data_IF_134943409527
#
_entry.id   IF_134943409527
#
_cell.length_a   1.000
_cell.length_b   1.000
_cell.length_c   1.000
_cell.angle_alpha   90.00
_cell.angle_beta   90.00
_cell.angle_gamma   90.00
#
_symmetry.space_group_name_H-M   'P 1'
#
loop_
_entity.id
_entity.type
_entity.pdbx_description
1 polymer ?
#
# COMPACT_ATOMS: atom_id res chain seq x y z
N UNK A 1 31.53 13.51 9.67
CA UNK A 1 30.66 13.03 8.52
C UNK A 1 29.59 14.40 8.58
N UNK A 2 29.87 15.21 7.48
CA UNK A 2 29.24 15.93 7.11
C UNK A 2 27.70 15.78 6.23
N UNK A 3 26.86 16.41 6.99
CA UNK A 3 24.88 15.86 6.66
C UNK A 3 25.23 17.03 5.75
N UNK A 4 24.62 16.73 3.97
CA UNK A 4 24.17 17.31 3.08
C UNK A 4 22.60 17.57 3.14
N UNK A 5 22.07 18.69 3.18
CA UNK A 5 20.67 18.65 2.76
C UNK A 5 19.94 18.92 1.57
N UNK A 6 21.02 18.80 0.48
CA UNK A 6 20.26 19.45 -0.79
C UNK A 6 19.94 18.53 -1.72
N UNK A 7 20.62 16.97 -1.73
CA UNK A 7 19.61 15.95 -1.98
C UNK A 7 17.84 16.06 -1.52
N UNK A 8 17.85 16.10 -0.08
CA UNK A 8 16.84 16.14 0.74
C UNK A 8 16.21 17.15 0.33
N UNK A 9 16.61 18.38 -0.10
CA UNK A 9 15.89 19.68 -0.42
C UNK A 9 15.01 19.14 -1.54
N UNK A 10 15.80 18.68 -2.23
CA UNK A 10 15.13 18.63 -4.22
C UNK A 10 14.15 17.50 -3.79
N UNK A 11 14.59 16.87 -2.64
CA UNK A 11 13.21 15.14 -2.50
C UNK A 11 11.87 16.12 -1.82
N UNK A 12 11.87 16.66 -0.99
CA UNK A 12 11.15 17.38 -0.31
C UNK A 12 10.23 18.28 -1.31
N UNK A 13 11.15 18.71 -2.19
CA UNK A 13 10.44 20.25 -3.63
C UNK A 13 9.18 19.42 -4.32
N UNK A 14 10.13 17.83 -4.41
CA UNK A 14 9.10 17.16 -5.68
C UNK A 14 8.06 16.59 -4.65
N UNK A 15 8.27 16.54 -3.57
CA UNK A 15 7.16 16.13 -2.39
C UNK A 15 6.28 16.89 -2.57
N UNK A 16 6.47 18.14 -2.62
CA UNK A 16 5.57 19.48 -2.53
C UNK A 16 4.92 19.82 -4.08
N UNK A 17 5.80 20.06 -4.90
CA UNK A 17 5.49 20.36 -6.21
C UNK A 17 4.51 18.97 -6.92
N UNK A 18 4.65 17.84 -6.44
CA UNK A 18 3.72 17.25 -7.55
C UNK A 18 2.54 16.92 -7.17
N UNK A 19 1.76 17.21 -5.85
CA UNK A 19 0.13 16.87 -5.66
C UNK A 19 0.10 19.04 -6.03
N UNK A 20 0.84 19.66 -6.15
CA UNK A 20 0.69 20.88 -6.66
C UNK A 20 0.44 20.98 -7.70
N UNK A 21 1.35 20.48 -8.86
CA UNK A 21 1.21 20.50 -10.19
C UNK A 21 0.12 19.39 -10.95
N UNK A 22 -0.76 18.50 -9.58
CA UNK A 22 -1.83 17.92 -10.44
C UNK A 22 -2.97 18.84 -9.60
N UNK A 23 -2.91 19.38 -8.57
CA UNK A 23 -4.09 20.53 -8.62
C UNK A 23 -3.90 22.26 -9.80
N UNK A 24 -3.36 22.05 -10.42
CA UNK A 24 -3.26 22.74 -11.52
C UNK A 24 -3.53 22.20 -13.06
N UNK A 25 -3.68 20.71 -12.56
CA UNK A 25 -3.84 19.83 -14.36
C UNK A 25 -5.13 18.92 -13.44
N UNK A 26 -6.81 19.64 -13.13
CA UNK A 26 -7.78 18.93 -12.74
C UNK A 26 -8.06 17.46 -14.07
N UNK A 27 -7.56 18.00 -15.17
CA UNK A 27 -8.28 16.82 -15.89
C UNK A 27 -7.15 15.56 -16.25
N UNK A 28 -5.96 15.41 -15.11
CA UNK A 28 -4.55 14.47 -15.00
C UNK A 28 -5.61 13.95 -13.94
N UNK A 29 -6.25 13.00 -13.81
CA UNK A 29 -6.81 11.70 -12.94
C UNK A 29 -5.62 10.92 -12.73
N UNK A 30 -4.82 11.21 -11.83
CA UNK A 30 -3.34 10.58 -11.45
C UNK A 30 -3.00 10.63 -10.27
N UNK A 31 -2.95 9.58 -9.34
CA UNK A 31 -2.36 9.47 -8.25
C UNK A 31 -1.11 10.40 -7.78
N UNK A 32 -0.95 10.87 -7.14
CA UNK A 32 0.06 11.76 -6.75
C UNK A 32 1.83 10.76 -6.19
N UNK A 33 1.68 9.47 -6.11
CA UNK A 33 2.86 9.06 -5.83
C UNK A 33 3.22 8.35 -6.78
N UNK A 34 2.49 8.85 -8.46
CA UNK A 34 2.67 8.18 -9.74
C UNK A 34 3.85 9.57 -9.99
N UNK A 35 3.46 10.60 -9.75
CA UNK A 35 4.18 12.18 -10.38
C UNK A 35 5.37 12.12 -9.01
N UNK A 36 5.47 11.97 -8.36
CA UNK A 36 6.91 11.73 -7.02
C UNK A 36 7.99 10.62 -7.90
N UNK A 37 7.02 9.14 -7.51
CA UNK A 37 8.13 8.32 -8.41
C UNK A 37 8.79 8.69 -10.25
N UNK A 38 8.04 9.02 -11.34
CA UNK A 38 8.08 9.80 -12.09
C UNK A 38 9.17 11.10 -11.92
N UNK A 39 9.27 11.98 -11.19
CA UNK A 39 9.70 13.03 -11.30
C UNK A 39 11.04 12.90 -10.36
N UNK A 40 11.05 11.58 -9.38
CA UNK A 40 12.04 10.93 -8.76
C UNK A 40 13.35 10.32 -9.99
N UNK A 41 12.85 10.02 -10.75
CA UNK A 41 13.28 8.75 -11.91
C UNK A 41 13.96 10.08 -13.10
N UNK A 42 13.19 11.63 -13.05
CA UNK A 42 13.65 12.08 -14.03
C UNK A 42 14.85 12.97 -13.65
N UNK A 43 14.64 13.26 -11.75
CA UNK A 43 15.62 14.40 -11.37
C UNK A 43 17.72 13.60 -10.90
N UNK A 44 16.45 11.74 -11.10
CA UNK A 44 17.77 10.44 -10.61
C UNK A 44 18.75 10.87 -11.20
N UNK A 45 20.22 9.55 -11.32
CA UNK A 45 21.20 9.49 -12.06
C UNK A 45 21.07 9.24 -13.60
N UNK A 46 19.72 8.42 -13.69
CA UNK A 46 19.63 8.24 -14.58
C UNK A 46 19.05 9.05 -16.11
N UNK A 47 19.29 10.19 -15.63
CA UNK A 47 18.41 11.19 -16.18
C UNK A 47 19.13 13.07 -16.70
N UNK A 48 19.19 13.27 -14.87
CA UNK A 48 19.52 14.41 -14.96
C UNK A 48 20.47 14.82 -13.72
N UNK A 49 20.89 13.83 -13.37
CA UNK A 49 21.48 13.69 -12.09
C UNK A 49 21.96 14.60 -10.92
N UNK A 50 20.41 15.09 -10.73
CA UNK A 50 20.56 16.00 -9.74
C UNK A 50 20.50 15.71 -8.13
N UNK A 51 20.07 14.28 -7.97
CA UNK A 51 19.60 13.56 -6.97
C UNK A 51 20.72 12.42 -6.59
N UNK A 52 20.76 12.47 -5.53
CA UNK A 52 21.61 10.87 -5.30
C UNK A 52 21.19 10.91 -3.64
N UNK A 53 20.98 8.99 -3.34
CA UNK A 53 20.47 8.99 -2.13
C UNK A 53 21.64 8.45 -1.38
N UNK A 54 21.64 9.59 -0.66
CA UNK A 54 22.45 10.21 0.88
C UNK A 54 22.08 9.64 1.83
N UNK A 55 22.54 9.36 2.83
CA UNK A 55 22.03 8.59 3.94
C UNK A 55 20.63 9.82 4.89
N UNK A 56 20.53 10.90 5.02
CA UNK A 56 19.05 11.74 5.15
C UNK A 56 18.03 11.54 4.45
N UNK A 57 18.50 11.10 2.88
CA UNK A 57 17.15 10.56 1.92
C UNK A 57 16.89 9.24 2.34
N UNK A 58 18.14 8.04 2.76
CA UNK A 58 17.89 7.40 2.74
C UNK A 58 16.84 7.02 4.08
N UNK A 59 17.25 7.16 5.35
CA UNK A 59 16.51 7.50 6.53
C UNK A 59 15.08 7.70 6.42
N UNK A 60 15.03 8.69 5.79
CA UNK A 60 13.44 9.77 5.50
C UNK A 60 12.95 8.14 4.21
N UNK A 61 12.87 7.87 3.54
CA UNK A 61 12.73 6.79 1.82
C UNK A 61 12.15 5.84 3.29
N UNK A 62 13.29 5.04 3.83
CA UNK A 62 13.00 3.82 5.15
C UNK A 62 11.54 4.25 5.80
N UNK A 63 11.42 5.63 6.17
CA UNK A 63 10.41 5.83 7.31
C UNK A 63 9.11 6.12 6.65
N UNK A 64 9.46 6.42 5.11
CA UNK A 64 8.31 6.52 4.37
C UNK A 64 7.93 5.12 4.08
N UNK A 65 8.52 4.54 3.88
CA UNK A 65 8.32 2.91 3.55
C UNK A 65 7.48 1.96 5.18
N UNK A 66 8.16 2.61 6.26
CA UNK A 66 7.27 1.71 7.37
C UNK A 66 5.99 2.34 7.37
N UNK A 67 6.06 3.90 7.20
CA UNK A 67 5.02 4.36 7.41
C UNK A 67 3.56 4.64 6.42
N UNK A 68 3.95 3.97 5.46
CA UNK A 68 3.03 3.26 4.23
C UNK A 68 2.53 2.21 4.65
N UNK A 69 3.19 0.99 5.27
CA UNK A 69 2.62 -0.07 5.60
C UNK A 69 2.47 0.24 6.58
N UNK A 70 2.29 0.75 8.05
CA UNK A 70 1.59 1.26 8.93
C UNK A 70 0.50 2.02 8.55
N UNK A 71 -0.12 3.02 7.60
CA UNK A 71 -0.99 3.21 7.28
C UNK A 71 -1.75 1.98 6.34
N UNK A 72 -1.24 1.34 5.66
CA UNK A 72 -1.91 0.25 5.51
C UNK A 72 -2.45 -1.15 5.76
N UNK A 73 -1.42 -1.19 7.16
CA UNK A 73 -2.03 -2.19 8.46
C UNK A 73 -3.39 -1.37 9.03
N UNK A 74 -3.40 -0.20 9.41
CA UNK A 74 -4.53 1.08 9.91
C UNK A 74 -5.70 1.19 9.54
N UNK A 75 -5.63 0.48 7.93
CA UNK A 75 -6.86 0.22 7.00
C UNK A 75 -7.39 -0.61 7.09
N UNK A 76 -7.12 -1.54 7.70
CA UNK A 76 -7.57 -3.01 7.49
C UNK A 76 -8.91 -2.67 8.64
N UNK A 77 -9.92 -3.00 7.98
CA UNK A 77 -11.65 -3.25 8.91
C UNK A 77 -11.99 -4.45 9.59
N UNK A 78 -11.03 -4.73 10.43
CA UNK A 78 -11.14 -6.24 11.12
C UNK A 78 -12.83 -6.76 10.98
N UNK A 79 -13.57 -5.74 10.97
CA UNK A 79 -15.05 -6.04 11.68
C UNK A 79 -16.10 -5.59 10.45
N UNK A 80 -15.38 -5.83 9.39
CA UNK A 80 -16.31 -5.82 7.87
C UNK A 80 -15.83 -7.48 7.39
N UNK A 81 -14.54 -7.73 8.09
CA UNK A 81 -14.01 -9.01 7.22
C UNK A 81 -14.94 -10.15 7.51
N UNK A 82 -16.17 -10.27 7.93
CA UNK A 82 -16.89 -11.74 8.30
C UNK A 82 -17.76 -12.29 7.57
N UNK A 83 -18.34 -13.47 7.54
CA UNK A 83 -19.10 -14.32 7.06
C UNK A 83 -18.72 -14.75 4.80
N UNK A 84 -19.60 -14.27 4.59
CA UNK A 84 -19.62 -14.34 3.16
C UNK A 84 -17.97 -13.61 2.45
N UNK A 85 -17.87 -12.75 2.70
CA UNK A 85 -17.18 -11.42 2.63
C UNK A 85 -16.08 -11.85 2.65
N UNK A 86 -15.86 -12.74 3.81
CA UNK A 86 -14.15 -13.11 4.23
C UNK A 86 -14.09 -14.03 3.56
N UNK A 87 -14.83 -15.36 3.39
CA UNK A 87 -14.69 -16.46 2.69
C UNK A 87 -14.66 -16.23 1.19
N UNK A 88 -14.95 -15.20 0.48
CA UNK A 88 -14.71 -15.29 -1.10
C UNK A 88 -13.41 -14.40 -1.01
N UNK A 89 -12.85 -13.24 0.13
CA UNK A 89 -11.44 -12.32 0.02
C UNK A 89 -10.43 -13.68 0.31
N UNK A 90 -10.59 -14.88 1.04
CA UNK A 90 -9.77 -15.93 1.59
C UNK A 90 -9.18 -16.54 0.31
N UNK A 91 -10.76 -17.02 -0.49
CA UNK A 91 -10.22 -18.06 -1.32
C UNK A 91 -10.08 -17.27 -2.59
N UNK A 92 -10.32 -16.09 -2.97
CA UNK A 92 -9.87 -15.11 -4.09
C UNK A 92 -8.39 -14.86 -4.04
N UNK A 93 -7.94 -15.01 -2.59
CA UNK A 93 -6.65 -14.59 -2.35
C UNK A 93 -5.62 -16.07 -2.81
N UNK A 94 -6.26 -17.18 -2.14
CA UNK A 94 -6.02 -18.30 -2.66
C UNK A 94 -5.82 -19.20 -3.73
N UNK A 95 -6.65 -18.68 -5.07
CA UNK A 95 -7.05 -18.42 -5.97
C UNK A 95 -5.70 -17.65 -7.14
N UNK A 96 -5.77 -16.19 -6.13
CA UNK A 96 -4.40 -15.85 -6.63
C UNK A 96 -3.04 -16.04 -6.85
N UNK A 97 -3.04 -16.68 -5.04
CA UNK A 97 -1.39 -17.26 -5.09
C UNK A 97 -0.92 -18.95 -5.74
N UNK A 98 -2.57 -19.26 -6.25
CA UNK A 98 -1.95 -20.42 -7.24
C UNK A 98 -1.32 -19.93 -8.65
N UNK A 99 -2.64 -18.97 -9.04
CA UNK A 99 -1.97 -18.52 -9.78
C UNK A 99 -0.88 -17.43 -10.54
N UNK A 100 -0.36 -16.97 -9.45
CA UNK A 100 1.33 -16.05 -8.95
C UNK A 100 1.72 -17.06 -9.34
N UNK A 101 2.03 -18.55 -8.44
CA UNK A 101 2.90 -19.55 -8.66
C UNK A 101 3.06 -20.04 -9.84
N UNK A 102 2.00 -20.52 -10.69
CA UNK A 102 2.30 -21.05 -11.85
C UNK A 102 2.54 -19.92 -12.81
N UNK A 103 2.23 -18.59 -12.71
CA UNK A 103 2.84 -17.80 -13.30
C UNK A 103 4.75 -17.19 -13.38
N UNK A 104 4.73 -17.19 -11.98
CA UNK A 104 6.22 -16.83 -11.77
C UNK A 104 7.07 -18.45 -12.22
N UNK A 105 6.89 -19.40 -12.18
CA UNK A 105 7.16 -20.57 -13.30
C UNK A 105 6.99 -20.80 -14.49
N UNK A 106 6.05 -20.11 -14.87
CA UNK A 106 5.94 -19.61 -16.63
C UNK A 106 6.95 -18.52 -16.68
N UNK A 107 6.88 -17.43 -15.93
CA UNK A 107 7.93 -16.53 -16.45
C UNK A 107 9.25 -16.82 -16.29
N UNK A 108 9.90 -17.84 -15.10
CA UNK A 108 11.22 -18.42 -15.07
C UNK A 108 11.45 -19.78 -16.34
N UNK A 109 10.47 -20.34 -16.56
CA UNK A 109 10.36 -21.45 -17.79
C UNK A 109 10.79 -20.38 -19.10
N UNK A 110 10.72 -19.05 -19.36
CA UNK A 110 10.99 -18.61 -20.60
C UNK A 110 11.98 -17.37 -20.11
N UNK A 111 12.92 -17.83 -18.69
CA UNK A 111 14.10 -16.60 -18.81
C UNK A 111 13.74 -15.18 -18.86
N UNK A 112 12.23 -14.95 -18.08
CA UNK A 112 11.95 -13.88 -17.82
C UNK A 112 11.95 -13.16 -16.30
N UNK A 113 12.59 -14.47 -15.32
CA UNK A 113 12.06 -14.34 -14.02
C UNK A 113 13.14 -14.74 -13.32
N UNK A 114 13.90 -13.63 -12.21
CA UNK A 114 14.81 -14.48 -11.00
C UNK A 114 14.15 -15.44 -10.16
N UNK A 115 13.69 -15.04 -8.96
CA UNK A 115 12.90 -16.43 -8.30
C UNK A 115 11.41 -16.57 -8.54
N UNK A 116 10.53 -17.54 -9.08
CA UNK A 116 9.71 -17.36 -9.69
C UNK A 116 8.91 -17.43 -8.36
N UNK A 117 8.78 -17.62 -6.82
CA UNK A 117 8.16 -17.56 -5.73
C UNK A 117 8.11 -16.10 -5.29
N UNK A 118 8.87 -14.95 -5.73
CA UNK A 118 9.51 -13.60 -5.38
C UNK A 118 8.13 -13.17 -5.98
N UNK A 119 8.64 -13.03 -7.55
CA UNK A 119 7.77 -12.64 -8.68
C UNK A 119 6.41 -13.11 -8.19
N UNK A 120 5.65 -13.78 -8.16
CA UNK A 120 4.44 -14.24 -7.32
C UNK A 120 4.10 -14.21 -6.33
N UNK A 121 4.81 -13.43 -5.66
CA UNK A 121 4.63 -13.07 -4.23
C UNK A 121 3.92 -11.67 -4.91
N UNK A 122 4.65 -10.75 -5.36
CA UNK A 122 4.54 -8.95 -5.76
C UNK A 122 3.53 -9.18 -6.76
N UNK A 123 3.02 -10.11 -7.67
CA UNK A 123 2.00 -9.97 -8.65
C UNK A 123 0.62 -10.64 -7.55
N UNK A 124 0.58 -10.85 -6.30
CA UNK A 124 -0.55 -11.05 -5.47
C UNK A 124 -0.71 -9.83 -5.03
N UNK A 125 0.39 -9.02 -4.80
CA UNK A 125 -0.25 -7.58 -4.12
C UNK A 125 -1.58 -6.95 -5.03
N UNK A 126 -2.28 -5.79 -4.03
CA UNK A 126 -3.08 -5.18 -4.55
C UNK A 126 -2.76 -3.94 -3.77
N UNK A 127 -3.65 -2.57 -4.56
CA UNK A 127 -3.30 -1.25 -3.38
C UNK A 127 -4.48 -0.70 -2.33
N UNK A 128 -4.64 -0.79 -1.83
CA UNK A 128 -5.97 -0.18 -1.06
C UNK A 128 -6.09 1.46 -1.19
N UNK A 129 -4.86 2.08 -1.16
CA UNK A 129 -4.99 3.87 -1.40
C UNK A 129 -5.04 3.84 -2.38
N UNK A 130 -5.29 3.39 -3.30
CA UNK A 130 -5.65 3.45 -4.61
C UNK A 130 -7.16 3.23 -4.97
N UNK A 131 -7.86 2.02 -4.78
CA UNK A 131 -8.74 1.12 -4.80
C UNK A 131 -10.02 1.84 -3.97
N UNK A 132 -9.80 2.76 -2.78
CA UNK A 132 -10.57 3.07 -1.84
C UNK A 132 -11.34 4.63 -2.49
N UNK A 133 -10.18 5.40 -2.72
CA UNK A 133 -10.48 6.71 -3.36
C UNK A 133 -11.10 6.78 -4.78
N UNK A 134 -11.09 5.91 -5.14
CA UNK A 134 -12.10 4.87 -6.52
C UNK A 134 -13.63 4.73 -6.19
N UNK A 135 -13.40 4.31 -5.17
CA UNK A 135 -15.04 3.39 -4.74
C UNK A 135 -15.52 4.85 -4.00
N UNK A 136 -14.83 5.25 -3.34
CA UNK A 136 -15.68 6.88 -2.30
C UNK A 136 -16.27 7.97 -3.30
N UNK A 137 -15.50 8.17 -4.43
CA UNK A 137 -15.60 9.12 -5.43
C UNK A 137 -16.70 8.30 -6.29
N UNK A 138 -17.17 6.87 -6.75
CA UNK A 138 -17.99 6.77 -7.07
C UNK A 138 -19.53 6.02 -6.50
N UNK A 139 -19.29 6.43 -5.21
CA UNK A 139 -20.21 6.53 -4.32
C UNK A 139 -20.60 4.48 -3.80
N UNK A 140 -19.32 3.99 -4.49
CA UNK A 140 -19.52 2.37 -3.43
C UNK A 140 -18.89 1.82 -2.36
N UNK A 141 -18.44 3.07 -1.55
CA UNK A 141 -17.81 2.02 -0.20
C UNK A 141 -18.22 1.10 0.26
N UNK A 142 -19.68 1.62 0.32
CA UNK A 142 -20.62 0.63 1.39
C UNK A 142 -21.57 -0.08 0.55
N UNK A 143 -21.03 0.05 -0.52
CA UNK A 143 -22.22 -1.14 -1.45
C UNK A 143 -21.68 -2.89 -1.44
N UNK A 144 -22.51 -3.86 -1.50
CA UNK A 144 -21.65 -5.37 -1.27
C UNK A 144 -20.65 -5.17 -2.66
N UNK A 145 -20.61 -4.67 -3.31
CA UNK A 145 -19.42 -4.49 -4.18
C UNK A 145 -18.38 -4.21 -3.88
N UNK A 146 -18.63 -2.88 -3.13
CA UNK A 146 -16.97 -2.14 -2.46
C UNK A 146 -16.79 -3.12 -1.28
N UNK A 147 -17.35 -3.30 -0.77
CA UNK A 147 -17.03 -4.17 0.33
C UNK A 147 -16.26 -5.33 0.36
N UNK A 148 -16.58 -5.88 -0.64
CA UNK A 148 -16.39 -7.47 -1.51
C UNK A 148 -14.95 -6.98 -2.03
N UNK A 149 -14.82 -5.44 -3.03
CA UNK A 149 -13.02 -5.45 -3.47
C UNK A 149 -12.24 -4.82 -2.16
N UNK A 150 -12.58 -4.05 -1.48
CA UNK A 150 -11.65 -3.47 0.21
C UNK A 150 -11.66 -4.70 0.59
N UNK A 151 -12.27 -5.84 0.89
CA UNK A 151 -12.28 -7.02 1.80
C UNK A 151 -11.34 -8.27 0.86
N UNK A 152 -10.83 -8.13 -0.60
CA UNK A 152 -10.04 -8.73 -1.24
C UNK A 152 -8.83 -8.45 -1.48
N UNK A 153 -8.60 -6.80 -1.59
CA UNK A 153 -7.77 -6.14 -1.58
C UNK A 153 -6.88 -6.03 0.16
N UNK A 154 -7.78 -5.81 1.02
CA UNK A 154 -7.19 -5.88 2.47
C UNK A 154 -6.35 -7.46 2.79
N UNK A 155 -7.03 -8.80 2.37
CA UNK A 155 -6.49 -9.71 2.61
C UNK A 155 -5.15 -10.13 1.63
N UNK A 156 -5.06 -9.64 0.57
CA UNK A 156 -4.12 -9.74 -0.40
C UNK A 156 -2.51 -8.77 0.04
N UNK A 157 -3.15 -7.32 0.67
CA UNK A 157 -2.10 -6.73 1.19
C UNK A 157 -1.69 -7.65 2.26
N UNK A 158 -2.28 -7.98 3.41
CA UNK A 158 -2.12 -8.61 4.24
C UNK A 158 -1.03 -10.51 4.48
N UNK A 159 -1.44 -10.80 3.15
CA UNK A 159 -0.76 -11.78 3.11
C UNK A 159 -0.06 -11.77 1.88
N UNK A 160 -0.11 -10.98 0.99
CA UNK A 160 1.88 -11.03 0.25
C UNK A 160 2.98 -10.56 1.59
N UNK A 161 2.63 -8.87 2.26
CA UNK A 161 3.45 -8.91 3.40
C UNK A 161 3.98 -10.70 4.38
N UNK A 162 3.07 -10.93 4.55
CA UNK A 162 3.34 -12.37 5.80
C UNK A 162 3.89 -13.36 4.49
N UNK A 163 3.48 -13.52 3.60
CA UNK A 163 4.36 -14.41 2.65
C UNK A 163 5.73 -13.74 1.97
N UNK A 164 6.42 -12.50 1.78
CA UNK A 164 7.44 -12.28 1.19
C UNK A 164 8.41 -12.15 2.96
N UNK A 165 7.40 -11.48 4.11
CA UNK A 165 8.40 -11.76 5.07
C UNK A 165 8.98 -13.53 5.92
N UNK A 166 7.96 -14.42 5.55
CA UNK A 166 8.03 -16.01 5.58
C UNK A 166 8.85 -16.86 4.59
N UNK A 167 8.74 -16.26 2.88
CA UNK A 167 9.94 -16.81 2.76
C UNK A 167 11.14 -16.30 1.97
N UNK A 168 11.00 -15.27 2.30
CA UNK A 168 12.63 -14.18 2.02
C UNK A 168 13.15 -13.11 2.95
N UNK A 169 13.52 -13.98 4.15
CA UNK A 169 13.73 -13.46 5.54
C UNK A 169 15.19 -13.66 5.58
N UNK A 170 16.12 -12.70 5.59
CA UNK A 170 17.79 -12.90 5.76
C UNK A 170 18.01 -14.32 6.19
N UNK A 171 17.46 -14.01 7.72
CA UNK A 171 17.53 -15.02 8.76
C UNK A 171 17.38 -16.37 8.68
N UNK A 172 16.51 -16.53 7.96
CA UNK A 172 15.64 -17.63 8.07
C UNK A 172 15.90 -19.06 7.83
N UNK A 173 16.81 -19.48 8.80
CA UNK A 173 17.62 -21.03 8.10
C UNK A 173 16.50 -22.30 8.14
N UNK A 174 15.34 -21.99 8.20
CA UNK A 174 14.09 -22.90 8.47
C UNK A 174 12.52 -22.13 8.14
N UNK A 175 11.33 -22.80 7.44
CA UNK A 175 10.22 -22.23 7.51
C UNK A 175 9.78 -21.99 8.92
N UNK A 176 9.65 -23.21 9.60
CA UNK A 176 9.65 -23.43 11.28
C UNK A 176 9.87 -22.55 12.14
N UNK A 177 10.95 -21.95 11.75
CA UNK A 177 12.00 -20.52 12.79
C UNK A 177 11.42 -19.22 12.21
N UNK A 178 10.86 -18.87 10.78
CA UNK A 178 9.94 -17.92 10.28
C UNK A 178 9.03 -18.09 11.37
N UNK A 179 8.39 -19.18 11.02
CA UNK A 179 6.80 -19.37 11.80
C UNK A 179 7.04 -19.00 13.11
N UNK A 180 8.12 -19.75 13.75
CA UNK A 180 8.21 -19.26 15.55
C UNK A 180 8.61 -17.56 15.66
N UNK A 181 9.89 -16.83 14.75
CA UNK A 181 9.98 -16.01 14.85
C UNK A 181 8.39 -14.80 15.09
N UNK A 182 8.13 -14.83 13.56
CA UNK A 182 6.56 -14.43 13.24
C UNK A 182 5.59 -14.06 14.80
N UNK A 183 5.42 -15.88 15.05
CA UNK A 183 4.29 -15.91 16.06
C UNK A 183 5.02 -15.36 17.40
N UNK A 184 6.42 -15.05 17.63
CA UNK A 184 6.55 -14.32 18.50
C UNK A 184 6.48 -12.52 18.78
N UNK A 185 6.76 -12.52 17.39
CA UNK A 185 6.84 -10.62 16.61
C UNK A 185 4.75 -10.37 17.45
N UNK A 186 4.45 -11.56 16.51
CA UNK A 186 2.33 -11.44 16.77
C UNK A 186 2.43 -11.39 17.99
N UNK A 187 2.80 -12.21 18.99
CA UNK A 187 2.95 -12.52 20.53
C UNK A 187 2.74 -10.74 21.25
N UNK A 188 3.90 -10.52 21.08
CA UNK A 188 4.31 -9.20 21.43
C UNK A 188 3.34 -8.46 21.41
N UNK A 189 3.13 -7.99 19.86
CA UNK A 189 2.28 -7.24 19.32
C UNK A 189 1.21 -7.17 20.05
N UNK A 190 0.38 -8.47 20.33
CA UNK A 190 -0.66 -8.59 20.91
C UNK A 190 -1.05 -8.51 22.38
N UNK A 191 0.10 -8.86 23.45
CA UNK A 191 0.53 -8.42 24.47
C UNK A 191 0.55 -6.45 24.44
N UNK A 192 1.45 -5.94 24.29
CA UNK A 192 1.41 -4.54 23.19
C UNK A 192 0.03 -3.96 23.48
N UNK A 193 -0.54 -4.50 22.52
CA UNK A 193 -2.13 -4.21 22.49
C UNK A 193 -3.49 -4.14 23.57
N UNK A 194 -3.46 -5.78 23.95
CA UNK A 194 -3.71 -5.99 25.56
C UNK A 194 -3.51 -4.89 26.69
N UNK A 195 -2.06 -4.52 26.92
CA UNK A 195 -1.51 -3.51 27.72
C UNK A 195 -1.87 -2.17 27.37
N UNK A 196 -2.21 -1.74 25.97
CA UNK A 196 -2.70 -0.64 25.68
C UNK A 196 -3.87 -0.07 25.51
N UNK A 197 -4.80 -1.47 25.59
CA UNK A 197 -6.52 -1.08 25.74
C UNK A 197 -6.76 -0.79 27.64
N UNK A 198 -5.53 -2.10 28.01
CA UNK A 198 -5.69 -2.22 29.69
C UNK A 198 -5.47 -0.38 30.49
N UNK A 199 -4.73 -0.20 30.25
CA UNK A 199 -3.88 1.49 30.40
C UNK A 199 -5.17 2.48 29.94
N UNK A 200 -5.62 2.31 28.71
CA UNK A 200 -6.85 3.17 28.28
C UNK A 200 -8.05 3.35 29.29
N UNK A 201 -8.19 2.15 29.75
CA UNK A 201 -9.56 1.75 30.63
C UNK A 201 -9.00 2.05 32.13
N UNK A 202 -7.65 2.68 32.27
CA UNK A 202 -7.59 3.22 33.80
C UNK A 202 -8.12 4.45 33.72
N UNK A 203 -8.39 4.61 34.46
CA UNK A 203 -9.06 6.30 34.65
C UNK A 203 -7.90 7.09 35.15
N UNK A 204 -6.98 7.50 35.24
CA UNK A 204 -6.03 7.93 35.35
C UNK A 204 -5.27 8.04 34.34
N UNK A 205 -4.62 7.12 33.74
CA UNK A 205 -3.97 6.98 32.33
C UNK A 205 -4.94 7.29 31.50
N UNK A 206 -6.28 6.84 31.19
CA UNK A 206 -7.39 7.72 29.88
C UNK A 206 -7.27 8.83 30.31
N UNK A 207 -7.65 9.72 31.57
CA UNK A 207 -7.73 10.98 31.45
C UNK A 207 -6.72 11.73 31.00
N UNK A 208 -5.17 11.32 31.41
CA UNK A 208 -3.85 11.96 30.65
C UNK A 208 -4.21 11.78 29.47
N UNK A 209 -4.22 10.38 28.91
CA UNK A 209 -4.08 10.48 27.21
C UNK A 209 -4.94 11.74 26.53
N UNK A 210 -6.28 11.39 26.99
CA UNK A 210 -7.40 12.31 26.84
C UNK A 210 -7.11 14.11 26.91
N UNK A 211 -6.16 14.47 27.73
CA UNK A 211 -6.04 15.41 28.55
C UNK A 211 -4.51 16.23 27.10
N UNK A 212 -4.01 15.28 27.03
CA UNK A 212 -2.60 15.69 25.85
C UNK A 212 -3.14 15.27 24.66
N UNK A 213 -4.03 14.58 24.24
CA UNK A 213 -3.81 14.25 22.68
C UNK A 213 -4.12 15.75 21.39
N UNK A 214 -4.51 16.91 21.95
CA UNK A 214 -4.96 17.28 21.67
C UNK A 214 -4.27 19.31 21.90
N UNK A 215 -3.37 18.33 22.44
CA UNK A 215 -2.14 19.67 23.21
C UNK A 215 -0.66 19.56 22.09
N UNK A 216 0.23 20.49 22.54
CA UNK A 216 1.42 19.85 21.48
C UNK A 216 2.06 18.91 21.91
N UNK A 217 1.62 18.11 23.20
CA UNK A 217 1.93 16.56 23.29
C UNK A 217 1.95 15.99 22.37
N UNK A 218 0.61 16.05 21.73
CA UNK A 218 0.38 14.77 20.38
C UNK A 218 0.47 13.95 21.19
N UNK A 219 0.43 13.05 22.15
CA UNK A 219 0.57 11.99 22.84
C UNK A 219 0.22 11.01 21.97
N UNK A 220 -1.16 10.65 21.76
CA UNK A 220 -1.10 9.51 20.39
C UNK A 220 -0.79 8.88 19.42
N UNK A 221 -0.34 10.29 18.64
CA UNK A 221 0.76 10.39 17.39
C UNK A 221 1.97 9.82 17.55
N UNK A 222 2.83 10.47 19.20
CA UNK A 222 3.74 10.09 19.27
C UNK A 222 3.60 8.38 19.80
N UNK A 223 2.75 8.25 20.48
CA UNK A 223 2.42 7.10 20.67
C UNK A 223 2.47 5.62 19.84
N UNK A 224 2.12 6.15 18.13
CA UNK A 224 1.54 5.78 16.91
C UNK A 224 3.20 5.28 16.75
N UNK A 225 4.07 6.63 16.69
CA UNK A 225 4.82 6.28 16.14
C UNK A 225 5.76 5.54 16.90
N UNK A 226 6.07 4.95 18.57
CA UNK A 226 7.02 4.35 18.87
C UNK A 226 6.24 3.51 18.54
N UNK A 227 5.61 2.84 18.45
CA UNK A 227 4.30 1.44 18.99
C UNK A 227 5.34 0.91 16.91
N UNK A 228 4.71 2.05 16.29
CA UNK A 228 5.96 1.81 14.48
C UNK A 228 7.20 1.29 14.70
N UNK A 229 7.97 2.46 15.30
CA UNK A 229 9.15 2.33 15.05
C UNK A 229 9.90 1.08 16.12
N UNK A 230 9.23 0.69 17.43
CA UNK A 230 9.68 -0.12 18.15
C UNK A 230 9.22 -1.74 17.58
N UNK A 231 8.16 -2.01 16.56
CA UNK A 231 7.89 -3.02 16.32
C UNK A 231 8.12 -3.38 14.77
N UNK A 232 8.94 -2.52 14.01
CA UNK A 232 10.03 -2.58 13.12
C UNK A 232 11.32 -2.68 13.44
N UNK A 233 11.82 -2.28 14.33
CA UNK A 233 13.10 -2.47 15.05
C UNK A 233 13.20 -3.89 15.48
N UNK A 234 11.96 -4.42 16.76
CA UNK A 234 11.90 -5.69 17.02
C UNK A 234 12.14 -6.80 15.86
N UNK A 235 11.10 -6.71 14.53
CA UNK A 235 11.12 -7.49 13.26
C UNK A 235 12.45 -7.73 12.97
N UNK A 236 13.01 -6.17 12.69
CA UNK A 236 15.14 -6.36 12.06
C UNK A 236 15.66 -7.12 13.23
N UNK A 237 15.50 -6.75 14.62
CA UNK A 237 16.23 -7.94 15.15
C UNK A 237 15.91 -9.07 15.27
N UNK A 238 15.00 -9.80 15.04
CA UNK A 238 14.54 -11.11 14.89
C UNK A 238 14.55 -11.32 13.30
N UNK A 239 15.49 -11.23 12.47
CA UNK A 239 15.70 -11.22 11.22
C UNK A 239 14.27 -10.95 10.54
N UNK A 240 13.52 -10.37 10.67
CA UNK A 240 12.28 -10.59 9.39
C UNK A 240 12.51 -9.21 8.82
N UNK A 241 11.74 -8.93 7.72
CA UNK A 241 11.46 -7.90 6.79
C UNK A 241 10.39 -6.45 7.70
N UNK A 242 11.65 -5.71 7.70
CA UNK A 242 10.97 -4.09 8.10
C UNK A 242 9.19 -3.59 7.71
N UNK A 243 9.32 -4.07 6.93
CA UNK A 243 7.65 -4.31 6.14
C UNK A 243 6.77 -5.04 7.32
N UNK A 244 6.96 -5.75 7.65
CA UNK A 244 6.16 -6.81 8.75
C UNK A 244 5.86 -5.84 9.57
N UNK A 245 7.17 -5.54 10.28
CA UNK A 245 7.30 -4.81 11.69
C UNK A 245 5.98 -3.54 11.53
N UNK A 246 5.96 -2.91 10.77
CA UNK A 246 5.31 -1.55 10.55
C UNK A 246 4.03 -1.95 9.98
N UNK A 247 3.68 -2.92 9.19
CA UNK A 247 2.61 -3.30 9.16
C UNK A 247 1.80 -4.01 10.03
N UNK A 248 2.10 -4.58 10.93
CA UNK A 248 1.74 -5.49 12.31
C UNK A 248 1.72 -3.90 13.25
N UNK A 249 2.01 -3.04 13.70
CA UNK A 249 2.11 -2.14 14.24
C UNK A 249 0.99 -1.17 13.99
N UNK A 250 0.17 -1.04 12.51
CA UNK A 250 -0.86 -0.16 12.27
C UNK A 250 -2.04 -1.29 12.24
N UNK A 251 -2.03 -2.51 11.81
CA UNK A 251 -2.87 -3.60 12.24
C UNK A 251 -3.29 -4.10 13.73
N UNK A 252 -2.10 -3.90 14.49
CA UNK A 252 -2.49 -3.98 15.94
C UNK A 252 -3.43 -2.20 16.78
N UNK A 253 -2.71 -1.22 16.36
CA UNK A 253 -3.54 -0.05 16.27
C UNK A 253 -5.25 0.23 15.54
N UNK A 254 -5.29 -0.33 14.49
CA UNK A 254 -6.84 -1.06 13.75
C UNK A 254 -7.74 -1.56 15.11
N UNK A 255 -6.92 -2.87 15.75
CA UNK A 255 -7.58 -3.80 16.43
C UNK A 255 -7.76 -2.86 18.12
N UNK A 256 -7.22 -1.97 18.13
CA UNK A 256 -6.86 -1.71 19.90
C UNK A 256 -7.91 -0.67 19.24
N UNK A 257 -8.55 0.44 18.40
CA UNK A 257 -8.70 1.49 18.11
C UNK A 257 -10.69 0.94 17.34
N UNK A 258 -11.33 -0.21 18.16
CA UNK A 258 -12.72 -0.57 17.91
C UNK A 258 -13.85 0.50 18.76
N UNK A 259 -13.61 1.09 18.76
CA UNK A 259 -14.60 2.28 19.69
C UNK A 259 -14.15 3.62 18.67
N UNK A 260 -15.13 3.81 18.15
CA UNK A 260 -15.34 5.42 17.10
C UNK A 260 -15.44 6.49 18.20
N UNK A 261 -16.46 5.54 19.41
CA UNK A 261 -16.36 6.66 20.66
C UNK A 261 -15.30 7.27 21.54
N UNK A 262 -14.39 6.49 21.77
CA UNK A 262 -13.02 6.70 22.39
C UNK A 262 -11.70 7.25 21.69
N UNK A 263 -11.50 7.22 20.63
CA UNK A 263 -10.76 7.63 19.28
C UNK A 263 -11.03 8.88 18.74
N UNK A 264 -10.30 10.27 19.26
CA UNK A 264 -10.36 10.90 18.86
C UNK A 264 -10.80 10.99 17.16
N UNK A 265 -11.56 11.50 16.49
CA UNK A 265 -12.08 11.36 15.11
C UNK A 265 -10.69 12.08 13.54
N UNK A 266 -9.80 12.77 14.58
CA UNK A 266 -9.11 13.65 14.10
C UNK A 266 -7.65 12.57 14.22
N UNK A 267 -7.12 11.58 15.15
CA UNK A 267 -6.47 10.93 15.10
C UNK A 267 -5.72 10.29 13.85
N UNK A 268 -6.73 9.72 13.15
CA UNK A 268 -6.27 9.03 12.04
C UNK A 268 -6.01 9.75 10.67
N UNK A 269 -6.50 11.03 10.79
CA UNK A 269 -6.26 12.51 10.10
C UNK A 269 -4.51 12.81 10.29
N UNK A 270 -4.17 12.82 11.83
CA UNK A 270 -3.17 13.36 12.04
C UNK A 270 -1.93 12.89 11.32
N UNK A 271 -2.40 10.97 11.65
CA UNK A 271 -1.34 10.12 11.15
C UNK A 271 -1.33 10.09 9.86
N UNK A 272 -2.15 9.91 8.36
CA UNK A 272 -2.44 10.03 7.58
C UNK A 272 -1.73 11.41 7.25
N UNK A 273 -1.72 12.30 7.74
CA UNK A 273 -1.23 14.15 7.37
C UNK A 273 0.50 13.89 7.20
N UNK A 274 1.02 13.43 8.84
CA UNK A 274 1.90 12.63 9.22
C UNK A 274 2.78 11.76 7.58
N UNK A 275 2.05 11.07 7.43
CA UNK A 275 2.10 10.09 6.68
C UNK A 275 2.48 10.30 5.03
N UNK A 276 1.10 10.86 4.47
CA UNK A 276 1.02 11.32 3.02
C UNK A 276 1.76 12.41 3.41
N UNK A 277 1.62 13.70 4.34
CA UNK A 277 2.62 14.86 3.98
C UNK A 277 3.54 15.40 4.02
N UNK A 278 4.91 13.62 4.45
CA UNK A 278 5.84 14.06 5.27
C UNK A 278 6.96 13.11 4.69
N UNK A 279 6.26 11.63 5.40
CA UNK A 279 7.38 10.38 4.71
C UNK A 279 6.81 9.80 3.94
N UNK A 280 5.50 9.56 3.28
CA UNK A 280 5.61 8.27 1.72
C UNK A 280 6.23 9.04 0.66
N UNK A 281 5.61 9.99 0.78
CA UNK A 281 6.24 11.40 -0.62
C UNK A 281 7.89 11.07 -0.93
N UNK A 282 8.64 10.93 0.29
CA UNK A 282 9.82 10.92 0.61
C UNK A 282 10.37 9.10 -0.65
N UNK A 283 9.59 8.40 0.12
CA UNK A 283 10.00 6.93 -0.40
C UNK A 283 9.89 6.77 -1.67
N UNK A 284 8.84 7.06 -2.23
CA UNK A 284 8.07 7.31 -3.86
C UNK A 284 9.04 8.22 -4.59
N UNK A 285 9.58 9.14 -4.30
CA UNK A 285 10.40 10.10 -5.15
C UNK A 285 12.13 9.50 -4.85
N UNK A 286 12.42 8.83 -3.73
CA UNK A 286 13.90 8.09 -3.43
C UNK A 286 13.66 6.83 -4.00
N UNK A 287 12.31 6.23 -4.45
CA UNK A 287 12.27 5.00 -5.33
C UNK A 287 12.34 5.28 -6.69
N UNK A 288 12.29 6.39 -7.28
CA UNK A 288 12.23 6.89 -8.36
C UNK A 288 13.81 7.19 -8.79
N UNK A 289 14.40 8.09 -7.97
CA UNK A 289 16.01 8.28 -7.72
C UNK A 289 16.77 7.03 -7.90
N UNK A 290 16.48 5.88 -7.27
CA UNK A 290 16.82 4.22 -7.61
C UNK A 290 16.33 3.46 -8.97
N UNK A 291 15.37 4.17 -9.49
CA UNK A 291 14.66 3.44 -10.73
C UNK A 291 15.75 3.34 -11.74
N UNK A 292 16.16 2.23 -12.29
CA UNK A 292 17.57 1.94 -13.26
C UNK A 292 16.34 1.88 -14.92
N UNK A 293 16.56 3.58 -15.34
CA UNK A 293 15.90 3.79 -16.78
C UNK A 293 16.92 3.20 -17.63
N UNK A 294 18.57 2.79 -17.62
CA UNK A 294 18.96 2.13 -18.59
C UNK A 294 18.60 0.43 -18.79
N UNK A 295 19.00 -0.27 -17.33
CA UNK A 295 17.98 -1.57 -17.63
C UNK A 295 16.68 -1.49 -18.20
N UNK A 296 15.79 -0.67 -17.89
CA UNK A 296 14.07 -0.33 -18.42
C UNK A 296 14.25 -0.44 -20.04
N UNK A 297 15.19 0.40 -20.72
CA UNK A 297 15.38 0.98 -21.80
C UNK A 297 15.93 -0.69 -22.95
N UNK A 298 16.25 -1.44 -22.33
CA UNK A 298 15.95 -2.60 -23.27
C UNK A 298 15.42 -3.30 -23.98
N UNK A 299 15.23 -3.46 -24.98
CA UNK A 299 14.18 -4.19 -25.90
C UNK A 299 13.47 -5.35 -25.33
N UNK A 300 14.39 -6.10 -25.17
CA UNK A 300 13.72 -7.28 -23.63
C UNK A 300 12.88 -6.93 -22.31
N UNK A 301 13.35 -6.26 -21.96
CA UNK A 301 13.28 -5.64 -20.82
C UNK A 301 11.79 -4.75 -20.79
N UNK A 302 12.29 -4.22 -22.03
CA UNK A 302 10.60 -3.21 -22.50
C UNK A 302 9.03 -4.35 -22.66
N UNK A 303 9.62 -5.36 -23.21
CA UNK A 303 8.64 -6.17 -23.61
C UNK A 303 8.46 -6.89 -22.64
N UNK A 304 8.65 -7.50 -21.20
CA UNK A 304 8.58 -7.88 -20.22
C UNK A 304 7.47 -7.13 -19.57
N UNK A 305 7.50 -5.83 -19.57
CA UNK A 305 6.66 -4.09 -18.91
C UNK A 305 5.10 -5.08 -19.43
N UNK A 306 4.44 -5.26 -20.71
CA UNK A 306 3.07 -5.68 -20.84
C UNK A 306 2.80 -7.06 -20.35
N UNK A 307 4.08 -8.51 -20.10
CA UNK A 307 3.72 -9.17 -19.85
C UNK A 307 3.40 -9.33 -18.04
N UNK A 308 4.28 -8.40 -17.21
CA UNK A 308 3.95 -7.79 -15.77
C UNK A 308 2.66 -7.92 -15.63
N UNK A 309 1.70 -6.93 -16.70
CA UNK A 309 0.54 -6.05 -16.67
C UNK A 309 -0.27 -7.01 -16.88
N UNK A 310 -0.33 -8.12 -17.81
CA UNK A 310 -1.29 -8.99 -17.95
C UNK A 310 -1.40 -10.04 -17.05
N UNK A 311 0.27 -10.22 -16.33
CA UNK A 311 0.35 -11.34 -15.26
C UNK A 311 -0.66 -10.56 -14.07
N UNK A 312 -0.45 -9.23 -13.81
CA UNK A 312 -1.29 -8.63 -12.80
C UNK A 312 -2.83 -8.46 -12.56
N UNK A 313 -3.15 -8.47 -13.94
CA UNK A 313 -4.76 -8.76 -14.43
C UNK A 313 -4.95 -10.16 -14.69
N UNK A 314 -4.44 -10.87 -14.36
CA UNK A 314 -4.67 -12.35 -14.76
C UNK A 314 -4.87 -12.91 -12.93
N UNK A 315 -3.62 -12.86 -12.62
CA UNK A 315 -3.33 -13.36 -11.07
C UNK A 315 -4.55 -12.50 -10.46
N UNK A 316 -4.86 -11.32 -10.01
CA UNK A 316 -5.66 -10.50 -9.31
C UNK A 316 -7.30 -10.52 -9.56
N UNK A 317 -6.92 -10.16 -11.06
CA UNK A 317 -8.36 -10.02 -11.95
C UNK A 317 -9.02 -11.26 -11.94
N UNK A 318 -8.47 -12.80 -12.36
CA UNK A 318 -9.71 -13.51 -12.39
C UNK A 318 -10.15 -14.27 -11.24
N UNK A 319 -9.71 -13.79 -9.83
CA UNK A 319 -10.28 -14.05 -8.30
C UNK A 319 -11.41 -13.43 -8.47
N UNK A 320 -11.54 -12.08 -9.05
CA UNK A 320 -12.65 -11.23 -8.73
C UNK A 320 -13.63 -12.27 -9.69
N UNK A 321 -13.98 -13.23 -10.34
CA UNK A 321 -14.91 -13.93 -10.95
C UNK A 321 -15.93 -14.36 -9.80
N UNK A 322 -14.92 -14.93 -8.37
CA UNK A 322 -15.44 -15.54 -7.53
C UNK A 322 -16.59 -14.70 -6.71
N UNK A 323 -17.22 -13.49 -7.31
CA UNK A 323 -17.74 -12.82 -6.80
C UNK A 323 -18.76 -12.34 -7.17
N UNK A 324 -19.06 -12.96 -8.81
CA UNK A 324 -20.51 -13.24 -9.81
C UNK A 324 -21.74 -13.35 -8.88
N UNK A 325 -21.56 -14.29 -7.66
CA UNK A 325 -23.38 -14.46 -7.23
C UNK A 325 -23.60 -13.80 -6.13
N UNK A 326 -22.85 -12.74 -5.90
CA UNK A 326 -23.14 -11.30 -5.57
C UNK A 326 -22.85 -10.21 -5.61
N UNK A 327 -22.45 -9.81 -6.88
CA UNK A 327 -22.36 -8.57 -7.82
C UNK A 327 -23.11 -8.37 -9.33
N UNK A 328 -23.18 -7.16 -9.90
CA UNK A 328 -23.79 -7.13 -10.84
C UNK A 328 -22.87 -7.56 -11.80
N UNK A 329 -23.26 -7.92 -12.78
CA UNK A 329 -22.57 -7.88 -14.71
C UNK A 329 -21.61 -7.17 -15.10
N UNK A 330 -22.13 -6.24 -14.71
CA UNK A 330 -21.42 -4.30 -14.73
C UNK A 330 -20.23 -4.24 -13.96
N UNK A 331 -20.66 -4.67 -12.64
CA UNK A 331 -19.34 -4.33 -11.42
C UNK A 331 -18.13 -4.97 -11.82
N UNK A 332 -18.93 -6.68 -12.22
CA UNK A 332 -17.51 -7.66 -12.45
C UNK A 332 -16.25 -6.87 -13.06
N UNK A 333 -16.30 -7.02 -14.01
CA UNK A 333 -15.27 -6.47 -14.95
C UNK A 333 -14.23 -5.18 -14.18
N UNK A 334 -15.09 -4.23 -13.40
CA UNK A 334 -14.57 -3.23 -12.66
C UNK A 334 -13.57 -3.64 -11.13
N UNK A 335 -14.31 -4.51 -10.82
CA UNK A 335 -13.69 -5.03 -9.89
C UNK A 335 -12.42 -6.26 -10.46
N UNK A 336 -12.34 -6.79 -11.38
CA UNK A 336 -11.46 -7.21 -12.19
C UNK A 336 -10.10 -6.25 -12.08
N UNK A 337 -10.41 -4.91 -13.14
CA UNK A 337 -9.22 -4.20 -12.77
C UNK A 337 -8.90 -3.48 -11.53
N UNK A 338 -9.91 -3.34 -10.89
CA UNK A 338 -9.57 -2.40 -9.59
C UNK A 338 -8.62 -3.41 -8.83
N UNK A 339 -9.08 -4.92 -8.34
CA UNK A 339 -8.11 -5.46 -7.39
C UNK A 339 -6.81 -6.42 -8.79
N UNK A 340 -6.73 -5.33 -9.54
CA UNK A 340 -5.31 -5.64 -10.34
C UNK A 340 -4.29 -4.65 -10.25
N UNK A 341 -4.83 -3.61 -9.86
CA UNK A 341 -3.91 -2.36 -9.95
C UNK A 341 -3.17 -2.52 -8.35
N UNK A 342 -2.07 -2.10 -8.52
CA UNK A 342 -1.17 -2.09 -7.45
C UNK A 342 0.57 -1.73 -7.86
N UNK A 343 1.11 -0.84 -7.64
CA UNK A 343 2.21 0.03 -7.35
C UNK A 343 3.03 0.06 -6.10
N UNK A 344 2.66 0.65 -4.73
CA UNK A 344 3.20 1.16 -3.20
C UNK A 344 4.16 -0.55 -3.27
N UNK A 345 3.14 -1.32 -3.05
CA UNK A 345 4.30 -2.99 -2.58
C UNK A 345 4.83 -3.42 -3.73
N UNK A 346 4.63 -2.96 -5.18
CA UNK A 346 5.55 -3.58 -5.87
C UNK A 346 6.81 -3.11 -6.01
N UNK A 347 6.73 -1.32 -5.62
CA UNK A 347 7.68 -0.47 -5.58
C UNK A 347 8.63 -1.15 -4.32
N UNK A 348 7.87 -1.18 -3.18
CA UNK A 348 8.77 -1.79 -1.93
C UNK A 348 9.32 -3.32 -1.69
N UNK A 349 8.42 -4.14 -3.00
CA UNK A 349 8.89 -5.70 -2.61
C UNK A 349 10.03 -5.56 -3.82
N UNK A 350 10.43 -4.72 -5.16
CA UNK A 350 11.62 -4.67 -5.62
C UNK A 350 12.37 -4.31 -5.31
N UNK A 351 12.61 -3.76 -4.03
CA UNK A 351 13.96 -2.92 -3.57
C UNK A 351 13.91 -4.16 -2.34
N UNK A 352 13.43 -4.95 -2.13
CA UNK A 352 13.78 -5.51 -1.32
C UNK A 352 13.86 -7.12 -1.92
N UNK A 353 13.36 -7.27 -3.52
CA UNK A 353 14.24 -8.08 -4.20
C UNK A 353 15.27 -8.06 -4.53
N UNK A 354 15.53 -6.47 -4.51
CA UNK A 354 17.44 -6.20 -5.40
C UNK A 354 18.17 -7.01 -4.19
N UNK A 355 17.94 -6.09 -2.71
CA UNK A 355 18.46 -6.54 -1.89
C UNK A 355 18.53 -8.41 -1.61
N UNK A 356 17.89 -8.88 -1.66
CA UNK A 356 18.33 -10.17 -1.47
C UNK A 356 18.31 -10.75 -2.64
N UNK A 357 18.80 -10.09 -3.53
CA UNK A 357 19.61 -11.22 -4.78
C UNK A 357 18.48 -11.78 -5.54
N UNK A 358 16.93 -11.67 -4.78
CA UNK A 358 15.82 -12.64 -5.54
C UNK A 358 15.53 -12.43 -7.18
N UNK A 359 15.76 -11.10 -7.49
CA UNK A 359 15.61 -10.25 -8.93
C UNK A 359 16.56 -9.74 -9.29
N UNK A 360 16.88 -9.22 -10.44
CA UNK A 360 18.03 -8.34 -11.68
C UNK A 360 17.32 -7.35 -11.59
N UNK A 361 17.89 -5.87 -12.14
CA UNK A 361 17.69 -4.86 -11.77
C UNK A 361 16.69 -4.70 -13.24
N UNK A 362 16.81 -5.37 -14.58
CA UNK A 362 15.81 -5.27 -15.24
C UNK A 362 14.20 -5.77 -15.04
N UNK A 363 14.34 -6.84 -14.15
CA UNK A 363 13.06 -7.46 -13.74
C UNK A 363 12.19 -6.41 -12.77
N UNK A 364 12.92 -5.86 -12.22
CA UNK A 364 12.07 -4.79 -10.54
C UNK A 364 12.01 -3.42 -11.69
N UNK A 365 12.44 -3.32 -12.95
CA UNK A 365 12.72 -2.17 -13.27
C UNK A 365 11.01 -2.52 -14.66
N UNK A 366 10.72 -3.64 -14.78
CA UNK A 366 9.82 -3.92 -15.92
C UNK A 366 8.91 -4.16 -14.73
N UNK A 367 9.07 -4.62 -13.91
CA UNK A 367 7.94 -4.30 -12.59
C UNK A 367 6.85 -3.73 -12.00
N UNK A 368 7.87 -2.37 -11.90
CA UNK A 368 7.72 -0.94 -10.97
C UNK A 368 7.00 -0.29 -12.36
N UNK A 369 7.35 -0.47 -13.41
CA UNK A 369 6.78 0.09 -14.68
C UNK A 369 5.16 -0.65 -14.74
N UNK A 370 5.45 -1.91 -14.91
CA UNK A 370 3.54 -2.26 -15.04
C UNK A 370 2.94 -1.80 -13.96
N UNK A 371 3.54 -1.87 -13.06
CA UNK A 371 2.65 -1.01 -11.58
C UNK A 371 2.23 0.01 -11.79
N UNK A 372 3.05 1.06 -12.24
CA UNK A 372 2.59 2.98 -12.64
C UNK A 372 1.37 2.20 -13.61
N UNK A 373 1.46 1.87 -14.56
CA UNK A 373 0.76 1.23 -16.02
C UNK A 373 -0.56 1.33 -15.46
N UNK A 374 -0.13 -0.02 -14.07
CA UNK A 374 -1.66 -0.75 -13.89
C UNK A 374 -2.73 0.30 -12.66
N UNK A 375 -1.62 1.14 -11.85
CA UNK A 375 -2.71 2.77 -11.04
C UNK A 375 -3.17 3.40 -12.19
N UNK A 376 -2.48 3.63 -13.55
CA UNK A 376 -2.85 4.91 -14.10
C UNK A 376 -3.94 4.19 -14.69
N UNK A 377 -4.10 3.25 -15.90
CA UNK A 377 -4.99 2.55 -17.14
C UNK A 377 -6.09 1.77 -16.17
N UNK A 378 -6.15 1.02 -14.68
CA UNK A 378 -6.99 0.26 -14.74
C UNK A 378 -8.23 1.26 -13.76
N UNK A 379 -7.95 1.94 -12.79
CA UNK A 379 -8.74 2.63 -11.99
C UNK A 379 -9.37 3.62 -13.43
N UNK A 380 -8.82 4.54 -13.96
CA UNK A 380 -9.30 5.46 -15.18
C UNK A 380 -10.20 4.39 -15.92
N UNK A 381 -9.80 2.69 -16.29
CA UNK A 381 -11.05 1.95 -16.98
C UNK A 381 -12.17 1.83 -16.09
N UNK A 382 -12.19 1.67 -15.01
CA UNK A 382 -13.17 1.14 -14.07
C UNK A 382 -13.86 2.36 -13.50
N UNK A 383 -13.51 3.53 -13.39
CA UNK A 383 -14.32 4.91 -13.90
C UNK A 383 -15.78 5.00 -14.83
N UNK A 384 -14.24 5.01 -15.95
CA UNK A 384 -15.63 5.19 -17.30
C UNK A 384 -16.32 3.78 -17.35
N UNK A 385 -16.32 2.77 -16.90
CA UNK A 385 -17.14 1.26 -16.67
C UNK A 385 -18.20 1.87 -15.79
N UNK A 386 -18.01 2.20 -14.37
CA UNK A 386 -18.50 2.79 -13.02
C UNK A 386 -20.12 3.58 -13.75
N UNK A 387 -19.46 4.75 -14.60
CA UNK A 387 -19.73 5.83 -15.02
C UNK A 387 -21.20 5.46 -16.03
N UNK A 388 -20.40 4.73 -17.23
CA UNK A 388 -21.60 4.04 -17.95
C UNK A 388 -22.65 3.39 -17.70
N UNK A 389 -22.45 3.09 -16.42
CA UNK A 389 -23.90 2.09 -15.40
C UNK A 389 -24.92 2.81 -14.97
N UNK A 390 -24.49 4.32 -14.69
CA UNK A 390 -25.23 5.22 -13.76
C UNK A 390 -26.10 5.80 -15.02
N UNK A 391 -27.67 5.33 -15.00
CA UNK A 391 -28.57 6.01 -15.97
C UNK A 391 -29.13 7.45 -15.36
N UNK A 392 -28.49 7.62 -14.30
CA UNK A 392 -28.29 8.76 -13.76
C UNK A 392 -27.34 9.91 -13.25
N UNK A 393 -26.78 9.88 -14.34
CA UNK A 393 -25.61 10.69 -13.89
C UNK A 393 -25.99 12.35 -13.37
N UNK A 394 -24.81 12.92 -12.54
CA UNK A 394 -24.73 13.83 -12.23
C UNK A 394 -25.68 15.14 -12.70
N UNK A 395 -26.28 15.60 -13.40
CA UNK A 395 -27.34 16.48 -14.60
C UNK A 395 -28.63 15.79 -14.01
N UNK A 396 -29.05 14.74 -12.84
CA UNK A 396 -30.70 14.50 -12.94
C UNK A 396 -30.95 14.34 -11.19
N UNK A 397 -29.41 15.19 -10.25
CA UNK A 397 -30.24 15.46 -9.21
C UNK A 397 -30.87 16.66 -9.30
N UNK A 398 -31.96 17.26 -8.85
CA UNK A 398 -32.24 18.09 -8.07
C UNK A 398 -31.22 18.73 -7.10
N UNK A 399 -31.02 20.08 -7.32
CA UNK A 399 -30.15 20.80 -6.14
C UNK A 399 -31.26 20.74 -4.74
N UNK A 400 -30.70 19.57 -4.10
CA UNK A 400 -31.02 20.34 -2.90
C UNK A 400 -30.39 21.83 -1.71
N UNK A 401 -31.88 22.41 -1.92
CA UNK A 401 -31.41 23.62 -1.62
C UNK A 401 -31.65 22.94 0.07
N UNK A 402 -30.13 24.17 0.47
CA UNK A 402 -30.40 23.73 1.97
C UNK A 402 -31.61 24.70 2.96
N UNK A 403 -32.06 24.05 3.80
CA UNK A 403 -33.20 24.64 4.17
C UNK A 403 -32.86 26.02 5.55
N UNK A 404 -31.65 26.37 5.26
CA UNK A 404 -31.06 27.52 5.98
C UNK A 404 -30.90 29.25 5.85
N UNK A 405 -31.43 29.06 4.50
CA UNK A 405 -31.54 30.80 3.99
C UNK A 405 -32.75 31.43 3.78
N UNK A 406 -33.86 30.93 4.82
CA UNK A 406 -34.79 31.80 5.14
C UNK A 406 -35.01 31.83 6.73
N UNK A 407 -34.41 32.69 7.35
CA UNK A 407 -35.03 33.57 9.13
C UNK A 407 -34.24 34.33 9.25
#
# INVERSE_FOLDING_TARGET
MELEFTNLLVVVAIAFAAPLALGLAPKLRLPAVVLELVAGIVVGPSVLGWVEVDNPVEVLALLGLAFLLFLAGLEIEFHKLRGQVLRLAVLGFAVSFALAVAAGLGLDAVGMAGDPLFIGIVLCATSLGVIIPVLKDSGQSGSTFGQLVIAGASIADFATIVLLSLLFSREATSITSTLLLLGGLVAVAVALGLALTRAEMSMRLGSVLTRLQDTTAQIRVRGAFLLLVGLTALATELGLEVILGAFIAGSLLALVDRDEMMTHPAFRTKLEAVGFGVFIPAFFVTSGVRFDLDALAGASTLAQVPVFLAALLLVRGLPALLYRPLVDRRQLPVAVLLQSTSLPFIVAATAIGLELDAIDAATAAAMVAAGLLSVVLFPAAALTLLRKGDPHGPEGRPAQLHPEEVA
#
